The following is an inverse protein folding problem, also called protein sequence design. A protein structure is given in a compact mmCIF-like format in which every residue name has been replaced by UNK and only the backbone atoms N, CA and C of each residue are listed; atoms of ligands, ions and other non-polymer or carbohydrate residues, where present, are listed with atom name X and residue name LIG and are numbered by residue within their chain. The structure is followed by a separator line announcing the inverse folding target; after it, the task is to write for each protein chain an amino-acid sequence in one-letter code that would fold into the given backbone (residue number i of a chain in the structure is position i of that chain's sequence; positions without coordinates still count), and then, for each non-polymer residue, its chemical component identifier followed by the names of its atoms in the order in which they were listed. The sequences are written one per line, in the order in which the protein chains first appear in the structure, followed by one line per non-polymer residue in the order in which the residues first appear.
data_IF_354376956108
#
_entry.id   IF_354376956108
#
_cell.length_a   1.000
_cell.length_b   1.000
_cell.length_c   1.000
_cell.angle_alpha   90.00
_cell.angle_beta   90.00
_cell.angle_gamma   90.00
#
_symmetry.space_group_name_H-M   'P 1'
#
loop_
_entity.id
_entity.type
_entity.pdbx_description
1 polymer ?
#
# COMPACT_ATOMS: atom_id res chain seq x y z
N UNK A 1 -28.00 10.71 -13.89
CA UNK A 1 -27.47 11.14 -12.23
C UNK A 1 -26.99 9.71 -11.67
N UNK A 2 -25.81 9.53 -12.10
CA UNK A 2 -24.77 8.46 -11.34
C UNK A 2 -24.97 8.05 -9.80
N UNK A 3 -25.89 7.26 -9.58
CA UNK A 3 -25.74 7.14 -8.14
C UNK A 3 -24.65 6.62 -7.39
N UNK A 4 -24.15 7.74 -6.92
CA UNK A 4 -22.66 7.63 -6.08
C UNK A 4 -22.68 6.52 -4.86
N UNK A 5 -22.48 5.05 -5.05
CA UNK A 5 -23.07 4.28 -3.81
C UNK A 5 -21.61 4.15 -2.66
N UNK A 6 -21.57 4.09 -1.56
CA UNK A 6 -20.85 4.81 -1.11
C UNK A 6 -19.53 3.64 -1.01
N UNK A 7 -18.63 4.05 -0.91
CA UNK A 7 -17.27 3.05 -1.13
C UNK A 7 -17.31 2.46 -0.14
N UNK A 8 -17.09 0.73 -0.36
CA UNK A 8 -16.64 -0.23 0.64
C UNK A 8 -15.07 -0.34 1.09
N UNK A 9 -14.87 -0.50 2.52
CA UNK A 9 -13.54 -0.27 2.57
C UNK A 9 -12.83 -2.01 2.10
N UNK A 10 -13.33 -2.66 2.25
CA UNK A 10 -12.99 -4.26 1.79
C UNK A 10 -12.52 -4.11 0.42
N UNK A 11 -13.40 -3.59 -0.57
CA UNK A 11 -12.66 -3.99 -1.70
C UNK A 11 -11.51 -3.58 -2.27
N UNK A 12 -11.78 -1.94 -1.05
CA UNK A 12 -10.68 -0.91 -1.79
C UNK A 12 -9.34 -1.00 -0.53
N UNK A 13 -9.19 -1.92 0.62
CA UNK A 13 -8.13 -2.33 0.95
C UNK A 13 -7.44 -3.23 0.50
N UNK A 14 -8.15 -4.21 0.26
CA UNK A 14 -8.21 -5.89 -0.81
C UNK A 14 -7.23 -5.46 -2.60
N UNK A 15 -7.24 -4.22 -2.37
CA UNK A 15 -7.31 -3.38 -4.29
C UNK A 15 -5.59 -2.83 -3.69
N UNK A 16 -5.76 -2.25 -3.02
CA UNK A 16 -4.58 -1.26 -2.64
C UNK A 16 -3.32 -1.58 -1.56
N UNK A 17 -3.88 -2.95 -0.94
CA UNK A 17 -3.07 -3.96 -0.18
C UNK A 17 -2.38 -4.79 -1.44
N UNK A 18 -2.80 -5.47 -2.11
CA UNK A 18 -2.38 -6.30 -3.00
C UNK A 18 -1.51 -5.12 -4.49
N UNK A 19 -2.03 -4.28 -4.53
CA UNK A 19 -1.48 -3.11 -5.86
C UNK A 19 0.40 -2.63 -4.83
N UNK A 20 0.25 -2.14 -3.71
CA UNK A 20 1.47 -1.86 -2.74
C UNK A 20 2.56 -3.53 -2.43
N UNK A 21 1.99 -4.34 -2.53
CA UNK A 21 2.54 -5.70 -2.35
C UNK A 21 3.21 -6.15 -3.79
N UNK A 22 2.17 -6.17 -4.34
CA UNK A 22 3.15 -6.57 -6.09
C UNK A 22 4.20 -5.55 -6.52
N UNK A 23 3.88 -4.25 -6.05
CA UNK A 23 5.16 -3.18 -6.23
C UNK A 23 6.42 -3.46 -5.90
N UNK A 24 6.10 -3.64 -4.44
CA UNK A 24 7.40 -4.00 -3.58
C UNK A 24 7.91 -5.53 -3.90
N UNK A 25 7.55 -5.95 -4.33
CA UNK A 25 7.71 -7.39 -4.89
C UNK A 25 8.84 -6.94 -6.86
N UNK A 26 8.05 -6.03 -7.22
CA UNK A 26 8.45 -5.49 -8.58
C UNK A 26 9.95 -5.04 -8.42
N UNK A 27 10.04 -4.16 -7.32
CA UNK A 27 11.44 -2.99 -6.92
C UNK A 27 12.05 -4.49 -5.99
N UNK A 28 11.79 -5.28 -5.24
CA UNK A 28 12.83 -6.12 -5.00
C UNK A 28 13.71 -6.84 -5.89
N UNK A 29 13.00 -7.27 -6.94
CA UNK A 29 13.41 -7.78 -8.27
C UNK A 29 14.27 -7.54 -8.84
N UNK A 30 13.77 -6.13 -9.11
CA UNK A 30 14.47 -4.74 -9.78
C UNK A 30 15.97 -3.84 -9.08
N UNK A 31 16.12 -4.62 -7.58
CA UNK A 31 17.17 -4.34 -7.10
C UNK A 31 18.03 -5.52 -6.98
N UNK A 32 17.72 -6.69 -7.30
CA UNK A 32 18.23 -8.14 -7.42
C UNK A 32 19.23 -7.77 -8.87
N UNK A 33 18.28 -6.93 -10.31
CA UNK A 33 18.85 -7.57 -11.30
C UNK A 33 19.55 -6.38 -11.47
N UNK A 34 19.57 -5.17 -11.05
CA UNK A 34 19.93 -3.85 -10.82
C UNK A 34 21.01 -3.24 -9.27
N UNK A 35 22.07 -4.12 -8.61
CA UNK A 35 22.27 -4.13 -8.00
C UNK A 35 22.96 -1.99 -7.57
N UNK A 36 23.23 -1.38 -8.44
CA UNK A 36 23.37 0.27 -8.43
C UNK A 36 21.93 0.55 -8.09
N UNK A 37 21.02 0.14 -8.32
CA UNK A 37 19.58 1.04 -8.48
C UNK A 37 18.75 0.85 -6.61
N UNK A 38 19.17 1.22 -6.22
CA UNK A 38 19.16 1.04 -4.41
C UNK A 38 17.42 1.49 -4.27
N UNK A 39 16.08 1.12 -5.16
CA UNK A 39 14.90 1.44 -4.59
C UNK A 39 14.31 0.92 -3.28
N UNK A 40 15.08 -0.18 -2.93
CA UNK A 40 14.94 -0.12 -1.50
C UNK A 40 14.48 1.56 -0.29
N UNK A 41 15.32 1.86 -0.57
CA UNK A 41 15.93 3.10 0.49
C UNK A 41 14.64 3.66 0.65
N UNK A 42 13.19 4.05 -0.71
CA UNK A 42 12.45 4.37 -0.35
C UNK A 42 11.38 3.93 0.44
N UNK A 43 11.49 2.62 1.04
CA UNK A 43 10.99 1.76 1.89
C UNK A 43 11.23 1.99 3.27
N UNK A 44 12.23 1.82 3.83
CA UNK A 44 13.22 1.94 4.88
C UNK A 44 12.45 3.12 5.97
N UNK A 45 12.25 4.74 5.46
CA UNK A 45 11.32 5.20 6.35
C UNK A 45 9.74 4.73 6.45
N UNK A 46 8.87 4.14 5.77
CA UNK A 46 8.15 3.23 6.43
C UNK A 46 8.47 1.75 6.55
N UNK A 47 9.27 1.73 7.02
CA UNK A 47 9.37 0.25 7.27
C UNK A 47 10.54 0.05 8.78
N UNK A 48 10.61 0.46 9.63
CA UNK A 48 11.83 0.14 10.99
C UNK A 48 12.37 -1.02 11.17
N UNK A 49 11.57 -2.42 10.49
CA UNK A 49 11.74 -3.64 10.97
C UNK A 49 13.35 -4.40 9.69
N UNK A 50 13.14 -3.74 8.44
CA UNK A 50 13.70 -4.13 7.07
C UNK A 50 15.24 -4.04 6.95
N UNK A 51 16.16 -4.48 7.29
CA UNK A 51 17.69 -4.48 7.01
C UNK A 51 17.79 -5.17 5.79
N UNK A 52 18.20 -4.84 5.00
CA UNK A 52 18.60 -5.07 3.54
C UNK A 52 19.42 -6.60 3.28
N UNK A 53 19.23 -7.29 2.49
CA UNK A 53 19.26 -8.65 2.15
C UNK A 53 19.03 -10.12 3.13
N UNK A 54 18.40 -10.30 3.64
CA UNK A 54 18.02 -10.88 4.82
C UNK A 54 16.18 -11.76 3.78
N UNK A 55 16.31 -12.36 3.53
CA UNK A 55 14.82 -13.51 3.11
C UNK A 55 13.49 -12.91 4.28
N UNK A 56 13.82 -12.98 6.04
CA UNK A 56 12.94 -12.19 6.77
C UNK A 56 12.54 -11.06 6.10
N UNK A 57 13.29 -9.72 5.93
CA UNK A 57 13.18 -8.79 5.76
C UNK A 57 12.21 -8.34 4.68
N UNK A 58 12.46 -9.53 3.36
CA UNK A 58 11.44 -9.35 2.66
C UNK A 58 10.18 -9.62 2.76
N UNK A 59 9.86 -11.00 3.58
CA UNK A 59 8.31 -11.20 3.58
C UNK A 59 7.88 -10.21 4.69
N UNK A 60 8.38 -9.91 5.84
CA UNK A 60 8.08 -9.07 6.28
C UNK A 60 7.54 -7.81 5.79
N UNK A 61 8.66 -6.94 4.51
CA UNK A 61 7.97 -5.66 3.67
C UNK A 61 7.04 -5.88 2.77
N UNK A 62 6.76 -7.37 2.57
CA UNK A 62 5.39 -7.91 1.84
C UNK A 62 4.28 -7.73 2.85
N UNK A 63 3.94 -7.95 4.17
CA UNK A 63 2.86 -7.98 5.08
C UNK A 63 3.05 -6.07 5.09
N UNK A 64 4.26 -5.66 5.49
CA UNK A 64 3.80 -3.89 5.70
C UNK A 64 3.75 -3.17 5.01
N UNK A 65 3.36 -3.68 3.65
CA UNK A 65 3.33 -3.06 2.14
C UNK A 65 1.90 -3.49 1.77
N UNK A 66 1.41 -4.60 2.28
CA UNK A 66 -0.31 -4.99 2.24
C UNK A 66 -0.64 -4.03 3.42
N UNK A 67 -0.32 -3.90 4.54
CA UNK A 67 -1.27 -3.52 5.61
C UNK A 67 -1.07 -1.99 5.27
N UNK A 68 -0.02 -1.25 4.51
CA UNK A 68 -0.13 -0.33 4.67
C UNK A 68 -1.51 0.34 3.45
N UNK A 69 -1.35 -0.46 2.26
CA UNK A 69 -2.30 -0.18 1.63
C UNK A 69 -3.83 -0.19 2.35
N UNK A 70 -4.11 -1.12 3.37
CA UNK A 70 -5.37 -1.22 3.97
C UNK A 70 -5.20 -0.08 5.36
N UNK A 71 -3.91 0.71 5.69
CA UNK A 71 -4.47 1.57 6.14
C UNK A 71 -4.82 3.01 5.53
N UNK A 72 -4.44 2.96 4.15
CA UNK A 72 -4.92 4.19 3.43
C UNK A 72 -6.62 3.81 3.15
N UNK A 73 -7.12 2.73 3.08
CA UNK A 73 -8.26 2.21 2.99
C UNK A 73 -9.74 2.82 3.93
N UNK A 74 -8.65 2.65 4.79
CA UNK A 74 -9.21 2.28 6.21
C UNK A 74 -9.25 4.03 6.73
N UNK A 75 -8.27 5.08 6.36
CA UNK A 75 -8.41 6.45 6.35
C UNK A 75 -9.34 7.25 5.32
N UNK A 76 -8.87 6.59 4.00
CA UNK A 76 -9.86 7.20 3.28
C UNK A 76 -10.78 6.97 2.56
N UNK A 77 -11.65 5.60 3.23
CA UNK A 77 -13.27 5.05 2.98
C UNK A 77 -13.96 6.09 3.82
N UNK A 78 -13.82 6.42 4.91
CA UNK A 78 -14.63 6.84 6.07
C UNK A 78 -14.75 8.44 5.44
N UNK A 79 -13.56 9.16 5.00
CA UNK A 79 -12.96 10.34 4.93
C UNK A 79 -13.78 10.74 3.32
N UNK A 80 -13.52 9.92 2.27
CA UNK A 80 -14.24 10.31 1.22
C UNK A 80 -15.59 9.82 1.34
N UNK A 81 -15.95 9.11 2.11
CA UNK A 81 -17.25 8.95 2.59
C UNK A 81 -18.45 10.14 3.05
N UNK A 82 -17.49 10.82 4.23
CA UNK A 82 -18.01 11.93 4.55
C UNK A 82 -18.26 13.19 3.61
N UNK A 83 -17.13 13.43 3.36
CA UNK A 83 -17.08 15.00 2.33
C UNK A 83 -17.60 14.71 1.02
N UNK A 84 -18.45 13.51 0.51
CA UNK A 84 -19.13 13.10 -0.82
C UNK A 84 -20.30 13.01 0.32
N UNK A 85 -20.71 12.97 1.20
CA UNK A 85 -22.18 13.25 1.87
C UNK A 85 -22.85 14.82 1.99
N UNK A 86 -21.54 15.66 1.94
CA UNK A 86 -21.90 16.83 2.19
C UNK A 86 -21.98 17.13 0.74
N UNK A 87 -21.44 16.81 -0.05
CA UNK A 87 -21.56 17.47 -1.62
C UNK A 87 -23.19 16.97 -2.01
N UNK A 88 -24.22 16.84 -1.22
CA UNK A 88 -24.76 16.38 -1.43
C UNK A 88 -26.35 17.20 -0.63
N UNK A 89 -25.74 17.78 0.40
CA UNK A 89 -26.53 18.51 1.04
C UNK A 89 -26.48 20.08 0.74
#
# INVERSE_FOLDING_TARGET
MSDFKSVRIYPLGMALGTLLAISFVLCVIFGLIFPAATMYQAWLPLLPGVTWISWPSVFLGLVESFAYGWYIAVIFVPAFNFFSRKAKA
#
